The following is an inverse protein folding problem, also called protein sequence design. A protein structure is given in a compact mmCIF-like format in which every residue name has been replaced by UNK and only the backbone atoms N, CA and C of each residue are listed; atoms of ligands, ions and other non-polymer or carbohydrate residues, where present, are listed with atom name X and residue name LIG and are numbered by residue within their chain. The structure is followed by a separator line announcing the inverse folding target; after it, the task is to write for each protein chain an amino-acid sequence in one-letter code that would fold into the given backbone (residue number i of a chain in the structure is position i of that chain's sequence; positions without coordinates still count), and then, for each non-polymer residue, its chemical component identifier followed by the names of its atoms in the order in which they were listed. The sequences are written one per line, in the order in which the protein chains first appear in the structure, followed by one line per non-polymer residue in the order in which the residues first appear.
data_IF_525254087814
#
_entry.id   IF_525254087814
#
_cell.length_a   1.000
_cell.length_b   1.000
_cell.length_c   1.000
_cell.angle_alpha   90.00
_cell.angle_beta   90.00
_cell.angle_gamma   90.00
#
_symmetry.space_group_name_H-M   'P 1'
#
loop_
_entity.id
_entity.type
_entity.pdbx_description
1 polymer ?
#
# COMPACT_ATOMS: atom_id res chain seq x y z
N UNK A 1 41.76 7.75 47.39
CA UNK A 1 41.22 7.78 45.74
C UNK A 1 41.10 6.61 45.28
N UNK A 2 39.79 5.76 45.77
CA UNK A 2 39.93 4.40 44.91
C UNK A 2 38.46 4.20 44.74
N UNK A 3 37.64 4.73 44.76
CA UNK A 3 35.77 5.04 44.55
C UNK A 3 35.41 5.31 43.02
N UNK A 4 35.94 5.35 41.80
CA UNK A 4 35.07 6.42 40.65
C UNK A 4 35.83 5.29 39.51
N UNK A 5 36.24 4.05 39.80
CA UNK A 5 36.36 3.12 38.58
C UNK A 5 35.70 1.84 38.66
N UNK A 6 34.54 1.46 39.02
CA UNK A 6 33.34 1.05 38.80
C UNK A 6 31.77 1.18 38.49
N UNK A 7 32.17 2.40 37.54
CA UNK A 7 30.43 3.15 37.36
C UNK A 7 29.95 2.73 35.62
N UNK A 8 31.75 2.48 35.53
CA UNK A 8 31.59 2.55 33.71
C UNK A 8 31.16 1.14 33.13
N UNK A 9 31.03 0.01 33.64
CA UNK A 9 30.30 -1.73 33.09
C UNK A 9 29.28 -1.74 33.39
N UNK A 10 28.17 -0.52 33.31
CA UNK A 10 26.90 -1.28 33.47
C UNK A 10 26.17 -0.27 32.47
N UNK A 11 26.83 0.85 31.29
CA UNK A 11 26.22 1.40 30.53
C UNK A 11 26.37 1.15 29.22
N UNK A 12 26.99 -0.36 29.23
CA UNK A 12 27.32 -0.87 27.58
C UNK A 12 26.56 -1.91 26.76
N UNK A 13 25.24 -2.28 27.89
CA UNK A 13 24.69 -3.81 27.65
C UNK A 13 22.97 -3.76 27.14
N UNK A 14 22.62 -2.11 27.33
CA UNK A 14 21.32 -1.49 26.76
C UNK A 14 20.89 -0.81 25.46
N UNK A 15 22.27 -1.29 24.35
CA UNK A 15 21.76 -0.65 22.97
C UNK A 15 21.59 -1.88 22.15
N UNK A 16 21.21 -3.23 22.76
CA UNK A 16 20.96 -4.30 21.56
C UNK A 16 19.82 -4.64 21.12
N UNK A 17 18.78 -4.02 21.77
CA UNK A 17 17.61 -4.18 21.60
C UNK A 17 17.41 -3.07 20.26
N UNK A 18 18.07 -3.36 18.79
CA UNK A 18 17.68 -3.40 17.80
C UNK A 18 16.13 -3.86 17.70
N UNK A 19 15.30 -3.24 17.85
CA UNK A 19 13.55 -3.52 16.99
C UNK A 19 13.59 -3.85 15.93
N UNK A 20 13.90 -5.53 15.38
CA UNK A 20 13.17 -5.22 14.40
C UNK A 20 11.65 -4.94 14.62
N UNK A 21 11.40 -3.76 14.18
CA UNK A 21 9.80 -3.63 13.86
C UNK A 21 9.86 -3.95 11.98
N UNK A 22 9.01 -4.87 12.61
CA UNK A 22 8.13 -6.03 11.33
C UNK A 22 6.60 -4.37 11.39
N UNK A 23 7.32 -3.89 9.72
CA UNK A 23 6.00 -3.13 9.72
C UNK A 23 5.18 -3.86 9.51
N UNK A 24 4.05 -3.55 9.83
CA UNK A 24 2.78 -4.37 9.80
C UNK A 24 2.57 -3.53 8.83
N UNK A 25 2.63 -3.69 7.42
CA UNK A 25 2.02 -2.80 6.68
C UNK A 25 0.51 -2.77 6.74
N UNK A 26 0.24 -1.83 7.05
CA UNK A 26 -1.41 -1.54 7.22
C UNK A 26 -2.27 -1.54 5.77
N UNK A 27 -2.99 -2.67 5.78
CA UNK A 27 -4.07 -2.84 5.06
C UNK A 27 -4.82 -2.34 5.22
N UNK A 28 -5.49 -1.21 3.86
CA UNK A 28 -6.23 -0.08 4.95
C UNK A 28 -7.16 -0.36 3.48
N UNK A 29 -8.48 -0.51 4.11
CA UNK A 29 -10.00 -1.21 3.55
C UNK A 29 -10.80 0.30 2.50
N UNK A 30 -10.56 0.30 1.01
CA UNK A 30 -11.19 1.32 0.54
C UNK A 30 -12.49 1.40 0.65
N UNK A 31 -13.17 2.20 1.36
CA UNK A 31 -14.75 2.02 1.58
C UNK A 31 -15.14 2.18 -0.09
N UNK A 32 -16.35 1.32 -0.06
CA UNK A 32 -16.69 1.15 -1.78
C UNK A 32 -18.10 1.69 -1.70
N UNK A 33 -18.43 2.98 -2.84
CA UNK A 33 -20.05 3.10 -2.85
C UNK A 33 -20.29 2.37 -4.03
N UNK A 34 -19.86 1.22 -4.74
CA UNK A 34 -20.42 0.37 -5.90
C UNK A 34 -21.30 -0.67 -5.03
N UNK A 35 -22.70 -0.96 -5.00
CA UNK A 35 -24.05 -1.48 -5.04
C UNK A 35 -23.47 -2.99 -5.28
N UNK A 36 -22.98 -2.94 -6.32
CA UNK A 36 -22.97 -4.66 -7.05
C UNK A 36 -21.49 -5.39 -6.97
N UNK A 37 -20.94 -4.29 -6.74
CA UNK A 37 -18.93 -5.19 -6.17
C UNK A 37 -18.99 -5.25 -5.06
N UNK A 38 -19.50 -6.88 -4.56
CA UNK A 38 -19.02 -7.50 -3.83
C UNK A 38 -17.46 -7.89 -3.54
N UNK A 39 -16.67 -7.28 -4.07
CA UNK A 39 -15.61 -6.99 -3.86
C UNK A 39 -14.71 -6.18 -2.80
N UNK A 40 -13.88 -6.74 -1.37
CA UNK A 40 -13.21 -5.30 -0.73
C UNK A 40 -11.94 -5.29 -1.69
N UNK A 41 -11.31 -4.29 -1.33
CA UNK A 41 -10.25 -3.52 -2.04
C UNK A 41 -9.08 -2.88 -0.72
N UNK A 42 -8.32 -3.51 -0.44
CA UNK A 42 -7.39 -2.71 0.83
C UNK A 42 -6.15 -1.74 0.03
N UNK A 43 -5.68 -0.87 -0.04
CA UNK A 43 -4.07 -0.52 0.02
C UNK A 43 -3.23 -1.02 0.96
N UNK A 44 -2.20 -1.34 0.31
CA UNK A 44 -1.15 -2.09 0.38
C UNK A 44 0.53 -0.92 1.04
N UNK A 45 0.57 -0.93 -0.10
CA UNK A 45 1.66 0.23 -0.12
C UNK A 45 0.98 1.94 -1.01
N UNK A 46 1.49 2.75 -0.95
CA UNK A 46 0.81 3.98 -1.76
C UNK A 46 2.68 4.96 -1.29
N UNK A 47 2.87 5.21 -3.01
CA UNK A 47 3.44 5.96 -3.44
C UNK A 47 3.17 7.25 -3.95
N UNK A 48 3.91 8.55 -3.58
CA UNK A 48 3.34 9.80 -4.48
C UNK A 48 5.11 10.43 -5.01
N UNK A 49 4.85 10.83 -6.43
CA UNK A 49 5.31 11.14 -6.99
C UNK A 49 5.12 12.44 -7.99
N UNK A 50 5.04 13.76 -7.53
CA UNK A 50 4.77 14.83 -8.19
C UNK A 50 3.03 14.93 -8.42
N UNK A 51 2.21 14.37 -9.69
CA UNK A 51 1.27 14.56 -9.67
C UNK A 51 0.09 13.48 -9.87
N UNK A 52 1.51 11.97 -9.77
CA UNK A 52 1.26 10.61 -9.98
C UNK A 52 1.27 9.97 -8.81
N UNK A 53 0.33 8.87 -8.18
CA UNK A 53 0.55 8.58 -7.03
C UNK A 53 0.28 6.99 -7.51
N UNK A 54 1.32 6.30 -6.74
CA UNK A 54 1.50 5.00 -7.31
C UNK A 54 0.99 3.69 -6.05
N UNK A 55 0.25 3.05 -6.15
CA UNK A 55 -0.61 2.23 -5.52
C UNK A 55 -0.37 0.78 -5.81
N UNK A 56 -0.27 -0.10 -4.91
CA UNK A 56 -0.49 -1.35 -4.31
C UNK A 56 -1.97 -1.68 -3.83
N UNK A 57 -2.50 -2.35 -4.13
CA UNK A 57 -3.56 -2.94 -3.97
C UNK A 57 -3.68 -4.85 -3.55
N UNK A 58 -4.72 -4.92 -2.72
CA UNK A 58 -5.23 -6.17 -2.87
C UNK A 58 -6.84 -6.37 -2.71
N UNK A 59 -7.20 -7.41 -3.63
CA UNK A 59 -8.78 -7.85 -4.47
C UNK A 59 -8.67 -8.78 -3.25
N UNK A 60 -9.65 -8.52 -2.75
CA UNK A 60 -10.33 -10.03 -2.52
C UNK A 60 -11.71 -10.37 -2.47
N UNK A 61 -11.57 -11.26 -3.59
CA UNK A 61 -12.64 -11.69 -3.93
C UNK A 61 -13.07 -12.94 -3.02
N UNK A 62 -14.46 -13.50 -3.62
CA UNK A 62 -14.76 -15.13 -2.75
C UNK A 62 -13.54 -16.57 -2.07
N UNK A 63 -13.33 -16.76 -3.18
CA UNK A 63 -11.96 -17.99 -3.35
C UNK A 63 -10.93 -17.33 -3.54
N UNK A 64 -10.39 -15.80 -4.27
CA UNK A 64 -9.23 -15.28 -4.93
C UNK A 64 -9.02 -14.80 -4.72
N UNK A 65 -7.92 -13.68 -3.90
CA UNK A 65 -6.74 -12.99 -3.53
C UNK A 65 -5.79 -12.33 -4.96
N UNK A 66 -6.42 -11.20 -5.36
CA UNK A 66 -5.56 -10.07 -6.41
C UNK A 66 -4.82 -9.50 -6.37
N UNK A 67 -3.47 -8.99 -6.25
CA UNK A 67 -3.02 -7.78 -6.01
C UNK A 67 -2.66 -7.32 -7.31
N UNK A 68 -2.63 -5.74 -7.38
CA UNK A 68 -2.93 -4.70 -8.30
C UNK A 68 -1.89 -4.12 -7.92
N UNK A 69 -1.07 -3.49 -9.65
CA UNK A 69 -0.10 -2.32 -8.99
C UNK A 69 -0.64 -1.31 -10.19
N UNK A 70 -1.28 -0.28 -9.90
CA UNK A 70 -1.60 1.11 -10.46
C UNK A 70 -1.32 2.42 -10.00
N UNK A 71 -1.20 3.19 -11.00
CA UNK A 71 -0.91 4.53 -11.12
C UNK A 71 -2.27 5.55 -11.17
N UNK A 72 -2.05 6.62 -10.36
CA UNK A 72 -3.44 7.34 -10.31
C UNK A 72 -2.71 9.05 -10.35
N UNK A 73 -3.42 9.62 -11.58
CA UNK A 73 -3.07 11.10 -11.46
C UNK A 73 -4.35 11.75 -11.05
N UNK A 74 -3.84 12.55 -9.79
CA UNK A 74 -4.49 12.66 -8.76
C UNK A 74 -5.26 14.10 -9.39
N UNK A 75 -4.20 14.66 -10.23
CA UNK A 75 -5.36 16.19 -10.53
C UNK A 75 -6.45 15.80 -12.12
N UNK A 76 -6.32 15.02 -12.71
CA UNK A 76 -7.24 14.83 -13.94
C UNK A 76 -8.11 13.82 -13.26
N UNK A 77 -7.83 12.56 -12.42
CA UNK A 77 -8.70 11.81 -11.52
C UNK A 77 -8.72 10.12 -12.44
N UNK A 78 -7.53 10.17 -13.39
CA UNK A 78 -6.97 9.15 -14.32
C UNK A 78 -6.71 7.80 -13.70
N UNK A 79 -7.01 6.91 -13.86
CA UNK A 79 -6.10 5.55 -13.43
C UNK A 79 -5.76 4.54 -14.57
N UNK A 80 -4.60 4.59 -14.32
CA UNK A 80 -4.34 2.75 -15.45
C UNK A 80 -3.33 1.71 -14.68
N UNK A 81 -3.87 0.60 -14.21
CA UNK A 81 -3.45 -0.82 -14.08
C UNK A 81 -2.24 -1.06 -14.77
N UNK A 82 -0.96 -1.21 -13.70
CA UNK A 82 0.49 -0.88 -14.39
C UNK A 82 0.46 -2.60 -14.69
N UNK A 83 -0.13 -3.79 -13.51
CA UNK A 83 -0.23 -4.91 -13.54
C UNK A 83 -0.83 -5.85 -12.39
N UNK A 84 -1.21 -6.79 -12.35
CA UNK A 84 -1.74 -7.86 -11.30
C UNK A 84 -1.02 -9.49 -11.58
N UNK A 85 -1.58 -10.17 -10.34
CA UNK A 85 -1.02 -11.17 -10.24
C UNK A 85 -1.55 -11.62 -9.02
N UNK A 86 -2.53 -12.73 -9.11
CA UNK A 86 -2.83 -13.73 -8.37
C UNK A 86 -1.80 -14.46 -7.12
N UNK A 87 -0.79 -14.44 -7.34
CA UNK A 87 0.07 -15.52 -6.68
C UNK A 87 1.01 -14.21 -5.65
N UNK A 88 1.51 -12.94 -5.60
CA UNK A 88 2.19 -12.18 -4.73
C UNK A 88 2.28 -10.36 -5.44
N UNK A 89 2.71 -9.46 -4.53
CA UNK A 89 3.33 -8.31 -5.36
C UNK A 89 4.60 -8.86 -6.03
N UNK A 90 5.37 -9.49 -5.70
CA UNK A 90 6.32 -9.52 -6.07
C UNK A 90 6.35 -9.88 -7.39
N UNK A 91 5.41 -10.87 -7.83
CA UNK A 91 4.86 -11.41 -9.13
C UNK A 91 4.37 -10.51 -10.00
N UNK A 92 3.94 -9.05 -9.83
CA UNK A 92 3.29 -8.67 -10.89
C UNK A 92 4.28 -8.42 -12.17
N UNK A 93 3.69 -8.73 -12.92
CA UNK A 93 4.54 -8.17 -14.39
C UNK A 93 3.79 -6.82 -15.00
N UNK A 94 4.72 -5.64 -15.00
CA UNK A 94 4.15 -4.40 -15.66
C UNK A 94 4.15 -4.38 -17.32
N UNK A 95 2.51 -4.18 -17.50
CA UNK A 95 2.03 -3.78 -18.98
C UNK A 95 1.09 -3.04 -18.48
N UNK A 96 1.76 -2.15 -18.53
CA UNK A 96 0.49 -0.66 -18.32
C UNK A 96 -1.09 -0.32 -19.58
N UNK A 97 -2.09 -0.70 -18.67
CA UNK A 97 -2.95 -0.20 -19.62
C UNK A 97 -3.13 0.88 -20.34
N UNK A 98 -3.95 1.15 -20.57
CA UNK A 98 -4.09 2.87 -21.47
C UNK A 98 -4.94 3.51 -20.04
N UNK A 99 -4.47 4.91 -19.92
CA UNK A 99 -4.86 5.98 -19.06
C UNK A 99 -6.30 5.81 -19.25
N UNK A 100 -7.35 6.31 -18.10
CA UNK A 100 -8.85 6.13 -18.29
C UNK A 100 -9.07 7.06 -17.54
N UNK A 101 -10.53 7.43 -17.25
CA UNK A 101 -11.05 8.35 -16.18
C UNK A 101 -12.50 7.46 -16.02
N UNK A 102 -11.99 6.29 -14.52
CA UNK A 102 -13.31 6.01 -14.04
C UNK A 102 -14.73 6.37 -13.75
N UNK A 103 -15.53 5.36 -14.33
CA UNK A 103 -17.51 5.80 -14.04
C UNK A 103 -17.44 5.79 -12.64
N UNK A 104 -18.51 7.16 -12.27
CA UNK A 104 -18.93 6.80 -11.14
C UNK A 104 -20.07 5.79 -10.47
N UNK A 105 -19.10 4.61 -9.33
CA UNK A 105 -19.89 3.95 -8.92
C UNK A 105 -18.92 2.68 -9.18
N UNK A 106 -17.76 2.51 -9.98
CA UNK A 106 -16.87 1.48 -10.51
C UNK A 106 -15.78 1.17 -8.83
N UNK A 107 -15.33 0.07 -8.60
CA UNK A 107 -14.17 -0.13 -7.93
C UNK A 107 -12.89 1.10 -8.15
N UNK A 108 -12.92 0.98 -9.40
CA UNK A 108 -11.48 2.24 -9.69
C UNK A 108 -12.00 3.82 -9.63
N UNK A 109 -13.54 4.26 -9.26
CA UNK A 109 -13.53 5.62 -8.73
C UNK A 109 -13.55 5.55 -8.01
N UNK A 110 -14.15 4.50 -7.11
CA UNK A 110 -13.50 4.73 -5.20
C UNK A 110 -12.30 4.57 -5.04
N UNK A 111 -11.53 3.83 -5.84
CA UNK A 111 -9.70 3.49 -5.62
C UNK A 111 -9.52 5.22 -5.86
N UNK A 112 -9.73 6.29 -7.12
CA UNK A 112 -9.18 7.02 -7.23
C UNK A 112 -9.44 7.91 -6.29
N UNK A 113 -10.99 7.83 -5.46
CA UNK A 113 -11.40 8.56 -4.89
C UNK A 113 -10.74 8.40 -3.55
N UNK A 114 -10.38 7.25 -3.12
CA UNK A 114 -9.67 7.43 -2.01
C UNK A 114 -8.41 8.16 -1.74
N UNK A 115 -7.77 7.64 -2.89
CA UNK A 115 -6.11 7.79 -3.04
C UNK A 115 -6.07 9.30 -3.41
N UNK A 116 -6.59 9.94 -3.91
CA UNK A 116 -6.59 11.64 -4.16
C UNK A 116 -7.26 12.14 -3.74
N UNK A 117 -7.38 12.38 -2.22
CA UNK A 117 -7.70 13.14 -0.62
C UNK A 117 -7.00 14.01 -0.52
#
# INVERSE_FOLDING_TARGET
MFIIKKLFIIFGAILALNTYGVSKSQEIEIPRTAYKDIYKYYVLEEGRQATLSTITLRRQSFDTIMYIKAEVNCPSRYIRQVGSSTRSVKDIQGTPTQWYQPTIGTAEFDIVTYVCR
#
